data_IF_066664202919
#
_entry.id   IF_066664202919
#
_cell.length_a   1.000
_cell.length_b   1.000
_cell.length_c   1.000
_cell.angle_alpha   90.00
_cell.angle_beta   90.00
_cell.angle_gamma   90.00
#
_symmetry.space_group_name_H-M   'P 1'
#
loop_
_entity.id
_entity.type
_entity.pdbx_description
1 polymer ?
#
# COMPACT_ATOMS: atom_id res chain seq x y z
N UNK A 1 -61.09 -37.10 -28.14
CA UNK A 1 -61.18 -35.43 -27.88
C UNK A 1 -60.60 -35.56 -26.54
N UNK A 2 -61.20 -35.88 -25.56
CA UNK A 2 -60.47 -35.96 -23.91
C UNK A 2 -59.25 -35.44 -24.00
N UNK A 3 -58.80 -36.94 -24.67
CA UNK A 3 -56.92 -36.89 -24.11
C UNK A 3 -55.84 -35.85 -24.81
N UNK A 4 -56.57 -35.31 -25.89
CA UNK A 4 -55.21 -33.89 -26.40
C UNK A 4 -55.53 -32.71 -25.76
N UNK A 5 -56.94 -32.60 -25.03
CA UNK A 5 -56.97 -31.51 -24.23
C UNK A 5 -56.16 -31.53 -23.01
N UNK A 6 -56.02 -32.94 -22.39
CA UNK A 6 -55.46 -33.24 -21.18
C UNK A 6 -54.24 -32.96 -21.48
N UNK A 7 -53.13 -33.46 -22.47
CA UNK A 7 -52.07 -33.08 -22.81
C UNK A 7 -51.67 -31.37 -23.67
N UNK A 8 -52.85 -30.87 -24.05
CA UNK A 8 -52.33 -29.80 -24.01
C UNK A 8 -52.41 -28.52 -22.81
N UNK A 9 -52.98 -29.51 -22.16
CA UNK A 9 -53.42 -28.26 -20.47
C UNK A 9 -52.12 -29.04 -19.99
N UNK A 10 -51.37 -30.02 -20.23
CA UNK A 10 -50.29 -30.43 -19.40
C UNK A 10 -49.24 -29.23 -20.19
N UNK A 11 -48.96 -29.76 -21.06
CA UNK A 11 -47.96 -28.81 -21.57
C UNK A 11 -48.28 -26.73 -21.18
N UNK A 12 -48.95 -26.48 -21.19
CA UNK A 12 -49.61 -25.15 -21.26
C UNK A 12 -49.13 -24.69 -19.28
N UNK A 13 -49.30 -26.08 -18.24
CA UNK A 13 -48.68 -25.71 -16.72
C UNK A 13 -46.97 -25.65 -17.18
N UNK A 14 -46.57 -26.01 -17.70
CA UNK A 14 -44.69 -26.91 -17.93
C UNK A 14 -44.31 -24.85 -18.54
N UNK A 15 -45.56 -24.71 -19.45
CA UNK A 15 -44.54 -23.47 -20.09
C UNK A 15 -44.69 -21.99 -19.33
N UNK A 16 -46.34 -22.69 -18.19
CA UNK A 16 -46.48 -21.47 -17.16
C UNK A 16 -44.95 -21.72 -15.93
N UNK A 17 -44.52 -22.90 -15.78
CA UNK A 17 -43.42 -23.12 -15.07
C UNK A 17 -41.83 -22.40 -15.20
N UNK A 18 -41.67 -22.91 -16.64
CA UNK A 18 -40.96 -22.67 -17.97
C UNK A 18 -40.79 -20.57 -17.25
N UNK A 19 -41.64 -20.38 -17.78
CA UNK A 19 -41.50 -18.38 -17.70
C UNK A 19 -41.56 -17.95 -16.10
N UNK A 20 -42.07 -18.79 -15.49
CA UNK A 20 -41.97 -18.71 -13.87
C UNK A 20 -40.18 -18.88 -13.35
N UNK A 21 -39.55 -19.39 -14.33
CA UNK A 21 -38.22 -20.00 -13.59
C UNK A 21 -37.52 -19.36 -14.41
N UNK A 22 -37.77 -18.77 -15.55
CA UNK A 22 -37.05 -17.57 -16.66
C UNK A 22 -37.44 -16.69 -15.44
N UNK A 23 -38.46 -15.82 -15.33
CA UNK A 23 -38.36 -14.83 -14.55
C UNK A 23 -37.39 -14.27 -13.16
N UNK A 24 -37.58 -15.58 -12.22
CA UNK A 24 -36.84 -16.07 -11.31
C UNK A 24 -35.43 -15.70 -11.66
N UNK A 25 -34.79 -16.74 -12.44
CA UNK A 25 -33.16 -16.55 -13.11
C UNK A 25 -33.02 -15.21 -13.10
N UNK A 26 -34.12 -14.06 -13.87
CA UNK A 26 -33.61 -13.10 -14.15
C UNK A 26 -33.03 -11.82 -13.65
N UNK A 27 -34.35 -12.24 -12.02
CA UNK A 27 -33.98 -11.38 -10.75
C UNK A 27 -32.84 -11.76 -9.82
N UNK A 28 -32.93 -12.98 -10.07
CA UNK A 28 -31.67 -13.19 -9.39
C UNK A 28 -30.31 -12.98 -10.26
N UNK A 29 -30.35 -12.82 -11.25
CA UNK A 29 -29.01 -12.37 -12.05
C UNK A 29 -28.74 -10.68 -11.73
N UNK A 30 -29.98 -9.82 -11.83
CA UNK A 30 -30.21 -8.13 -11.69
C UNK A 30 -29.39 -8.24 -10.45
N UNK A 31 -29.88 -8.59 -9.22
CA UNK A 31 -29.44 -9.22 -8.07
C UNK A 31 -27.65 -9.34 -7.55
N UNK A 32 -27.53 -10.37 -8.46
CA UNK A 32 -26.03 -10.84 -8.08
C UNK A 32 -25.10 -9.64 -9.23
N UNK A 33 -25.98 -9.07 -10.08
CA UNK A 33 -25.02 -7.96 -10.92
C UNK A 33 -24.81 -6.90 -10.03
N UNK A 34 -26.04 -6.34 -9.10
CA UNK A 34 -26.35 -5.38 -8.32
C UNK A 34 -24.66 -5.78 -7.13
N UNK A 35 -24.48 -6.78 -6.47
CA UNK A 35 -23.61 -7.06 -5.59
C UNK A 35 -22.47 -6.98 -6.00
N UNK A 36 -22.03 -7.54 -7.26
CA UNK A 36 -20.70 -7.57 -8.18
C UNK A 36 -19.88 -6.50 -8.35
N UNK A 37 -21.27 -5.04 -8.48
CA UNK A 37 -21.03 -3.67 -9.01
C UNK A 37 -20.77 -2.99 -7.36
N UNK A 38 -21.42 -3.88 -6.27
CA UNK A 38 -20.91 -3.29 -5.27
C UNK A 38 -19.73 -3.37 -4.54
N UNK A 39 -19.24 -4.77 -4.59
CA UNK A 39 -17.70 -5.82 -4.47
C UNK A 39 -16.72 -4.95 -5.41
N UNK A 40 -17.11 -4.68 -6.73
CA UNK A 40 -16.27 -3.68 -7.66
C UNK A 40 -15.79 -2.33 -6.72
N UNK A 41 -16.71 -1.87 -6.66
CA UNK A 41 -16.32 -0.57 -5.97
C UNK A 41 -15.67 -0.52 -5.08
N UNK A 42 -15.77 -1.36 -3.54
CA UNK A 42 -15.33 -1.75 -3.16
C UNK A 42 -14.04 -2.07 -2.73
N UNK A 43 -13.72 -3.03 -4.19
CA UNK A 43 -12.35 -2.90 -4.72
C UNK A 43 -11.27 -2.08 -4.64
N UNK A 44 -12.13 -1.52 -5.46
CA UNK A 44 -11.57 0.00 -5.99
C UNK A 44 -11.09 0.68 -5.24
N UNK A 45 -11.73 0.94 -4.03
CA UNK A 45 -11.37 1.75 -2.94
C UNK A 45 -10.14 1.44 -2.33
N UNK A 46 -10.42 -0.45 -2.10
CA UNK A 46 -9.27 -0.92 -1.22
C UNK A 46 -7.79 -0.74 -2.37
N UNK A 47 -8.02 -0.74 -3.44
CA UNK A 47 -6.91 -0.76 -4.72
C UNK A 47 -5.90 1.00 -4.17
N UNK A 48 -7.26 1.39 -4.33
CA UNK A 48 -6.77 3.24 -3.59
C UNK A 48 -5.70 3.35 -2.02
N UNK A 49 -6.50 2.79 -1.40
CA UNK A 49 -6.13 2.85 -0.14
C UNK A 49 -4.95 2.20 -0.26
N UNK A 50 -4.60 0.95 -0.81
CA UNK A 50 -2.86 0.52 -0.66
C UNK A 50 -2.11 0.96 -1.37
N UNK A 51 -2.91 1.98 -2.69
CA UNK A 51 -1.96 2.84 -3.03
C UNK A 51 -0.87 4.43 -2.02
N UNK A 52 -1.92 4.83 -1.57
CA UNK A 52 -1.88 5.66 -0.62
C UNK A 52 -1.07 5.06 1.02
N UNK A 53 -1.02 3.90 0.97
CA UNK A 53 0.13 3.16 1.70
C UNK A 53 1.42 2.81 1.20
N UNK A 54 1.37 2.51 0.25
CA UNK A 54 2.58 3.01 -0.99
C UNK A 54 3.26 4.44 -0.71
N UNK A 55 2.74 4.87 -0.85
CA UNK A 55 2.76 6.42 -1.76
C UNK A 55 3.43 7.00 0.18
N UNK A 56 2.74 6.98 1.28
CA UNK A 56 3.13 7.19 2.75
C UNK A 56 4.62 6.24 3.05
N UNK A 57 4.59 4.87 2.66
CA UNK A 57 5.88 3.95 2.85
C UNK A 57 7.24 4.57 2.37
N UNK A 58 7.27 5.30 1.00
CA UNK A 58 7.87 5.70 -0.17
C UNK A 58 8.31 7.06 0.32
N UNK A 59 7.82 7.91 0.63
CA UNK A 59 7.82 9.14 1.42
C UNK A 59 8.66 8.79 2.89
N UNK A 60 8.41 7.86 3.83
CA UNK A 60 9.29 7.45 5.13
C UNK A 60 10.65 7.32 4.75
N UNK A 61 10.74 6.11 3.35
CA UNK A 61 11.98 6.08 3.13
C UNK A 61 12.89 7.07 2.57
N UNK A 62 12.27 7.56 1.56
CA UNK A 62 13.14 9.27 1.09
C UNK A 62 13.31 10.22 2.36
N UNK A 63 12.46 10.39 3.50
CA UNK A 63 13.15 11.13 4.57
C UNK A 63 13.89 10.62 5.16
N UNK A 64 14.37 9.42 5.14
CA UNK A 64 15.31 8.54 6.09
C UNK A 64 16.50 8.64 5.24
N UNK A 65 16.41 8.37 3.70
CA UNK A 65 17.50 8.83 2.97
C UNK A 65 17.85 9.82 2.72
N UNK A 66 17.39 11.40 3.13
CA UNK A 66 17.35 12.68 3.03
C UNK A 66 18.22 12.75 4.42
N UNK A 67 17.58 12.18 5.86
CA UNK A 67 18.37 12.58 7.10
C UNK A 67 19.65 11.24 7.01
N UNK A 68 19.96 10.61 6.28
CA UNK A 68 20.79 10.36 5.82
C UNK A 68 21.93 10.63 5.22
N UNK A 69 21.59 11.34 3.95
CA UNK A 69 22.66 12.58 3.33
C UNK A 69 22.73 13.95 4.01
N UNK A 70 22.19 14.12 4.90
CA UNK A 70 21.73 15.38 5.55
C UNK A 70 23.61 15.20 7.13
N UNK A 71 23.42 13.84 7.91
CA UNK A 71 24.22 13.69 8.78
C UNK A 71 25.61 13.64 8.05
N UNK A 72 25.67 12.79 6.92
CA UNK A 72 26.83 13.27 5.77
C UNK A 72 27.40 13.99 5.64
N UNK A 73 26.52 15.27 5.02
CA UNK A 73 26.96 16.24 5.02
C UNK A 73 27.45 17.13 6.28
N UNK A 74 27.18 16.68 7.51
CA UNK A 74 27.49 17.50 8.62
C UNK A 74 29.30 17.08 9.28
N UNK A 75 29.32 15.31 8.66
CA UNK A 75 30.47 14.98 9.05
C UNK A 75 31.59 15.62 8.07
N UNK A 76 31.05 15.36 6.83
CA UNK A 76 32.18 16.12 5.85
C UNK A 76 32.49 17.80 6.24
N UNK A 77 31.38 18.46 7.03
CA UNK A 77 31.73 19.56 7.20
C UNK A 77 32.51 19.75 8.15
N UNK A 78 32.45 18.98 9.31
CA UNK A 78 33.23 19.21 10.44
C UNK A 78 34.41 18.38 10.32
N UNK A 79 35.10 17.55 9.92
CA UNK A 79 36.26 17.16 8.68
C UNK A 79 36.61 18.19 8.32
N UNK A 80 35.92 18.77 7.18
CA UNK A 80 36.74 20.33 6.50
C UNK A 80 37.08 21.42 7.81
N UNK A 81 36.73 21.71 8.60
CA UNK A 81 36.81 22.67 9.74
C UNK A 81 38.01 22.31 10.52
N UNK A 82 37.90 20.52 10.81
CA UNK A 82 39.68 19.99 11.50
C UNK A 82 41.00 20.87 10.76
N UNK A 83 40.49 19.93 8.99
CA UNK A 83 41.82 19.92 8.33
C UNK A 83 42.39 21.25 8.28
N UNK A 84 41.47 22.60 7.95
CA UNK A 84 41.37 23.37 8.05
C UNK A 84 42.19 24.31 9.01
N UNK A 85 42.57 23.91 9.92
CA UNK A 85 43.32 24.44 11.36
C UNK A 85 42.76 25.43 11.94
N UNK A 86 41.51 25.76 11.92
CA UNK A 86 40.60 26.60 12.39
C UNK A 86 39.81 27.00 13.88
N UNK A 87 40.47 25.70 14.39
CA UNK A 87 40.25 25.17 15.99
C UNK A 87 41.28 24.79 16.53
N UNK A 88 40.86 25.41 17.90
CA UNK A 88 41.51 25.11 19.27
C UNK A 88 41.47 24.21 19.67
N UNK A 89 42.50 23.47 20.99
CA UNK A 89 42.63 22.27 20.51
C UNK A 89 41.33 21.65 21.86
N UNK A 90 40.88 23.03 22.66
CA UNK A 90 39.58 22.44 23.53
C UNK A 90 38.77 22.35 22.20
N UNK A 91 38.34 23.32 21.04
CA UNK A 91 37.30 23.03 19.73
C UNK A 91 37.25 22.10 19.12
N UNK A 92 38.16 21.50 18.63
CA UNK A 92 39.23 19.89 18.22
C UNK A 92 38.21 18.80 19.37
N UNK A 93 38.64 18.44 20.43
CA UNK A 93 38.20 18.24 21.34
C UNK A 93 36.57 17.42 21.55
N UNK A 94 35.55 18.95 21.33
CA UNK A 94 34.55 18.99 21.15
C UNK A 94 34.13 18.37 19.84
N UNK A 95 34.83 18.84 18.68
CA UNK A 95 34.00 18.54 17.28
C UNK A 95 34.28 17.13 17.21
N UNK A 96 34.97 16.29 17.59
CA UNK A 96 35.52 15.26 17.40
C UNK A 96 34.50 13.75 18.44
N UNK A 97 33.83 14.83 19.11
CA UNK A 97 32.97 14.16 20.28
C UNK A 97 31.38 14.48 19.62
N UNK A 98 31.11 15.99 18.96
CA UNK A 98 29.79 16.19 18.31
C UNK A 98 29.74 14.82 16.69
N UNK A 99 30.97 14.87 15.88
CA UNK A 99 31.39 13.70 14.57
C UNK A 99 30.98 12.46 15.47
N UNK A 100 31.17 11.94 16.65
CA UNK A 100 31.16 10.85 17.18
C UNK A 100 29.65 10.12 17.33
N UNK A 101 28.86 11.56 17.82
CA UNK A 101 27.39 11.83 17.99
C UNK A 101 26.76 11.42 16.73
N UNK A 102 27.34 12.24 15.71
CA UNK A 102 26.37 12.04 13.84
C UNK A 102 26.38 10.90 13.59
N UNK A 103 27.92 10.00 13.98
CA UNK A 103 28.44 8.93 13.38
C UNK A 103 27.07 7.93 14.06
N UNK A 104 27.44 7.69 15.23
CA UNK A 104 26.33 7.12 15.83
C UNK A 104 24.71 6.88 15.37
N UNK A 105 24.42 8.18 15.11
CA UNK A 105 22.83 8.82 14.71
C UNK A 105 22.65 8.38 13.37
N UNK A 106 23.90 8.10 12.54
CA UNK A 106 23.73 7.68 10.75
C UNK A 106 23.65 6.05 11.17
N UNK A 107 24.56 5.57 11.77
CA UNK A 107 24.69 4.02 11.95
C UNK A 107 23.12 3.39 11.76
N UNK A 108 22.09 4.18 13.25
CA UNK A 108 20.68 4.05 13.76
C UNK A 108 19.67 4.49 12.18
N UNK A 109 20.01 5.48 11.92
CA UNK A 109 19.06 5.85 10.52
C UNK A 109 19.39 4.74 9.26
N UNK A 110 21.01 4.29 9.17
CA UNK A 110 21.29 3.30 7.97
C UNK A 110 20.43 1.51 8.48
N UNK A 111 20.14 1.60 9.80
CA UNK A 111 19.89 0.42 10.07
C UNK A 111 17.75 0.13 10.04
N UNK A 112 17.60 1.34 10.37
CA UNK A 112 16.62 2.05 9.69
C UNK A 112 15.92 1.65 8.69
N UNK A 113 16.97 2.53 7.72
CA UNK A 113 16.66 2.16 6.37
C UNK A 113 16.51 0.68 5.54
N UNK A 114 17.79 -0.06 6.41
CA UNK A 114 17.67 -1.53 5.79
C UNK A 114 16.64 -2.25 6.27
N UNK A 115 15.96 -1.88 7.77
CA UNK A 115 14.79 -2.73 8.02
C UNK A 115 13.52 -2.42 7.24
N UNK A 116 13.78 -1.14 7.25
CA UNK A 116 12.20 -0.38 6.36
C UNK A 116 12.59 -1.12 5.04
N UNK A 117 13.68 -1.00 4.22
CA UNK A 117 13.66 -1.83 2.87
C UNK A 117 13.50 -3.03 3.15
N UNK A 118 13.72 -4.00 3.86
CA UNK A 118 14.07 -5.13 3.69
C UNK A 118 12.37 -6.03 4.62
N UNK A 119 11.75 -5.34 4.88
CA UNK A 119 10.16 -5.14 5.25
C UNK A 119 9.44 -5.33 4.29
N UNK A 120 9.98 -4.72 2.82
CA UNK A 120 8.71 -5.06 1.59
C UNK A 120 9.38 -5.75 0.77
N UNK A 121 10.43 -7.20 0.87
CA UNK A 121 10.69 -7.98 -0.02
C UNK A 121 10.30 -9.08 0.21
N UNK A 122 9.00 -9.33 1.13
CA UNK A 122 8.14 -10.45 1.43
C UNK A 122 7.02 -10.30 0.18
#
# INVERSE_FOLDING_TARGET
MSNNLMKLAERDKILQQIQSEIKLQQINLLRQTGELEKNHKSNKFLEGVVEDYKGFRDHIIQEKRNQKIFLEGLITYLEKMQIQGEMTDRLMAQTKHEEKSILDKLDKVKNELNELINATKK
#
